data_IF_492017878160
#
_entry.id   IF_492017878160
#
_cell.length_a   1.000
_cell.length_b   1.000
_cell.length_c   1.000
_cell.angle_alpha   90.00
_cell.angle_beta   90.00
_cell.angle_gamma   90.00
#
_symmetry.space_group_name_H-M   'P 1'
#
loop_
_entity.id
_entity.type
_entity.pdbx_description
1 polymer ?
#
# COMPACT_ATOMS: atom_id res chain seq x y z
N UNK A 1 38.59 -18.92 12.22
CA UNK A 1 37.87 -19.22 11.30
C UNK A 1 36.86 -18.01 11.10
N UNK A 2 37.61 -17.10 10.24
CA UNK A 2 36.92 -16.11 9.62
C UNK A 2 36.13 -16.89 8.62
N UNK A 3 34.48 -16.50 8.97
CA UNK A 3 33.62 -16.78 7.90
C UNK A 3 33.53 -16.05 6.79
N UNK A 4 34.48 -16.41 5.07
CA UNK A 4 34.28 -15.89 4.05
C UNK A 4 33.39 -15.45 3.36
N UNK A 5 32.66 -13.94 3.17
CA UNK A 5 31.64 -13.41 3.26
C UNK A 5 31.65 -13.77 1.50
N UNK A 6 31.95 -14.69 0.72
CA UNK A 6 31.48 -15.26 -0.50
C UNK A 6 30.41 -16.32 -0.63
N UNK A 7 29.24 -15.14 -0.76
CA UNK A 7 28.13 -16.89 -0.57
C UNK A 7 26.51 -15.87 -0.32
N UNK A 8 26.50 -14.67 0.34
CA UNK A 8 25.40 -14.09 0.60
C UNK A 8 24.89 -13.91 -0.42
N UNK A 9 23.72 -14.95 -1.26
CA UNK A 9 22.85 -14.93 -1.94
C UNK A 9 21.85 -13.58 -1.79
N UNK A 10 22.21 -12.60 -2.84
CA UNK A 10 21.39 -11.44 -2.53
C UNK A 10 19.77 -11.72 -3.10
N UNK A 11 19.21 -10.30 -3.23
CA UNK A 11 17.29 -10.79 -3.52
C UNK A 11 17.49 -10.87 -5.16
N UNK A 12 18.07 -9.93 -5.36
CA UNK A 12 18.52 -10.40 -7.15
C UNK A 12 18.89 -11.38 -7.46
N UNK A 13 19.87 -11.62 -7.13
CA UNK A 13 20.15 -13.40 -8.06
C UNK A 13 19.45 -14.34 -6.84
N UNK A 14 18.51 -13.98 -5.85
CA UNK A 14 17.38 -15.55 -5.65
C UNK A 14 16.14 -15.17 -6.60
N UNK A 15 16.02 -13.88 -7.14
CA UNK A 15 14.45 -13.76 -8.05
C UNK A 15 15.04 -14.34 -9.29
N UNK A 16 16.41 -14.56 -9.71
CA UNK A 16 16.66 -14.93 -10.98
C UNK A 16 17.03 -16.33 -10.98
N UNK A 17 17.25 -17.01 -10.06
CA UNK A 17 17.63 -18.03 -10.12
C UNK A 17 16.84 -19.07 -9.59
N UNK A 18 16.53 -18.86 -8.61
CA UNK A 18 14.91 -19.04 -7.71
C UNK A 18 15.42 -20.00 -6.75
N UNK A 19 14.90 -20.92 -5.91
CA UNK A 19 15.42 -21.77 -4.93
C UNK A 19 16.11 -23.31 -5.80
N UNK A 20 16.76 -23.58 -4.74
CA UNK A 20 17.24 -25.15 -5.22
C UNK A 20 16.19 -26.05 -5.01
N UNK A 21 16.45 -26.84 -5.94
CA UNK A 21 15.44 -27.74 -5.90
C UNK A 21 15.69 -28.73 -4.20
N UNK A 22 13.83 -29.33 -4.15
CA UNK A 22 13.91 -29.82 -3.17
C UNK A 22 15.28 -31.01 -2.90
N UNK A 23 15.09 -31.77 -4.27
CA UNK A 23 15.56 -33.24 -4.36
C UNK A 23 17.17 -32.39 -4.35
N UNK A 24 17.56 -31.42 -4.57
CA UNK A 24 18.96 -31.67 -4.84
C UNK A 24 19.48 -30.92 -3.28
N UNK A 25 19.01 -30.11 -2.88
CA UNK A 25 19.47 -30.36 -1.44
C UNK A 25 18.73 -31.34 -0.47
N UNK A 26 18.06 -32.65 -0.56
CA UNK A 26 17.71 -33.84 -0.34
C UNK A 26 19.23 -34.81 -0.74
N UNK A 27 20.19 -34.64 -1.64
CA UNK A 27 21.41 -34.97 -2.32
C UNK A 27 22.42 -34.43 -1.11
N UNK A 28 22.37 -33.29 -1.38
CA UNK A 28 23.53 -31.96 -0.35
C UNK A 28 23.21 -32.72 0.72
N UNK A 29 22.26 -32.76 1.41
CA UNK A 29 22.03 -33.15 3.11
C UNK A 29 22.45 -34.63 3.35
N UNK A 30 22.08 -35.80 2.07
CA UNK A 30 22.59 -37.34 2.44
C UNK A 30 24.11 -37.12 1.81
N UNK A 31 24.78 -36.45 1.01
CA UNK A 31 26.38 -36.49 1.15
C UNK A 31 26.75 -35.96 2.12
N UNK A 32 25.92 -35.24 2.76
CA UNK A 32 26.81 -34.54 3.86
C UNK A 32 26.58 -35.53 5.41
N UNK A 33 26.15 -36.53 5.17
CA UNK A 33 26.20 -37.61 6.16
C UNK A 33 25.01 -36.91 7.56
N UNK A 34 23.73 -36.34 6.90
CA UNK A 34 22.80 -35.82 7.95
C UNK A 34 22.00 -36.92 8.42
N UNK A 35 21.25 -37.30 9.37
CA UNK A 35 20.62 -38.35 9.97
C UNK A 35 19.29 -38.43 9.38
N UNK A 36 18.03 -39.14 8.30
CA UNK A 36 16.82 -38.97 8.14
C UNK A 36 15.85 -38.04 8.61
N UNK A 37 15.80 -38.26 10.17
CA UNK A 37 14.66 -37.50 10.56
C UNK A 37 15.27 -36.24 10.94
N UNK A 38 16.78 -35.74 10.88
CA UNK A 38 17.29 -34.46 10.87
C UNK A 38 16.91 -33.78 9.49
N UNK A 39 17.43 -34.62 8.41
CA UNK A 39 17.17 -34.06 6.85
C UNK A 39 15.22 -33.89 6.93
N UNK A 40 14.73 -34.60 7.06
CA UNK A 40 12.88 -33.86 6.96
C UNK A 40 12.62 -32.73 7.87
N UNK A 41 13.38 -32.40 8.72
CA UNK A 41 12.75 -31.54 9.86
C UNK A 41 13.59 -30.17 9.47
N UNK A 42 14.81 -30.65 8.68
CA UNK A 42 15.77 -29.10 8.07
C UNK A 42 14.61 -29.08 6.86
N UNK A 43 14.38 -29.58 6.02
CA UNK A 43 13.86 -29.53 4.68
C UNK A 43 12.22 -28.85 4.78
N UNK A 44 11.50 -29.34 6.14
CA UNK A 44 10.29 -28.52 6.72
C UNK A 44 10.56 -27.24 6.86
N UNK A 45 11.62 -27.22 7.72
CA UNK A 45 12.15 -25.55 7.97
C UNK A 45 12.51 -24.94 6.83
N UNK A 46 13.09 -25.53 5.96
CA UNK A 46 13.64 -24.40 4.75
C UNK A 46 12.52 -24.89 3.71
N UNK A 47 11.75 -25.63 3.78
CA UNK A 47 9.88 -25.35 3.16
C UNK A 47 9.35 -24.02 3.13
N UNK A 48 9.44 -24.00 5.01
CA UNK A 48 8.47 -22.85 5.75
C UNK A 48 8.88 -21.08 5.11
N UNK A 49 10.80 -21.23 5.68
CA UNK A 49 11.64 -20.05 4.99
C UNK A 49 10.98 -19.81 3.54
N UNK A 50 10.64 -20.57 2.51
CA UNK A 50 10.98 -20.25 1.57
C UNK A 50 9.06 -20.00 0.73
N UNK A 51 8.35 -20.20 1.48
CA UNK A 51 6.84 -20.26 1.47
C UNK A 51 6.57 -18.75 1.95
N UNK A 52 7.48 -18.43 3.19
CA UNK A 52 6.92 -17.23 3.57
C UNK A 52 7.94 -16.02 2.79
N UNK A 53 9.02 -16.40 2.03
CA UNK A 53 10.22 -15.20 1.48
C UNK A 53 8.94 -15.60 0.10
N UNK A 54 8.50 -16.18 -0.36
CA UNK A 54 7.27 -16.02 -1.73
C UNK A 54 6.63 -14.99 -1.33
N UNK A 55 5.35 -15.33 -0.19
CA UNK A 55 4.36 -14.57 0.49
C UNK A 55 4.79 -13.14 0.20
N UNK A 56 6.29 -13.08 0.95
CA UNK A 56 6.90 -11.78 1.34
C UNK A 56 6.98 -10.76 -0.40
N UNK A 57 7.49 -11.47 -1.10
CA UNK A 57 7.98 -11.02 -2.07
C UNK A 57 6.53 -11.14 -3.34
N UNK A 58 5.82 -11.46 -2.97
CA UNK A 58 4.59 -11.34 -3.82
C UNK A 58 3.90 -10.42 -3.34
N UNK A 59 3.51 -10.13 -1.61
CA UNK A 59 3.36 -8.99 -1.32
C UNK A 59 4.21 -7.87 -1.55
N UNK A 60 5.44 -7.52 -1.41
CA UNK A 60 6.45 -6.77 -2.34
C UNK A 60 6.05 -6.39 -3.56
N UNK A 61 5.75 -7.60 -4.40
CA UNK A 61 5.22 -7.20 -5.60
C UNK A 61 3.71 -6.63 -6.11
N UNK A 62 2.96 -7.26 -5.85
CA UNK A 62 1.61 -6.41 -5.33
C UNK A 62 1.82 -5.01 -4.76
N UNK A 63 3.03 -4.87 -3.54
CA UNK A 63 2.71 -3.19 -3.42
C UNK A 63 3.52 -2.11 -4.14
N UNK A 64 4.65 -2.98 -4.89
CA UNK A 64 5.61 -2.43 -6.38
C UNK A 64 4.73 -1.85 -7.34
N UNK A 65 4.18 -2.91 -7.34
CA UNK A 65 3.16 -2.67 -8.92
C UNK A 65 1.48 -2.28 -8.72
N UNK A 66 1.39 -2.06 -7.31
CA UNK A 66 -0.36 -1.79 -6.85
C UNK A 66 -1.45 -2.48 -7.85
N UNK A 67 -1.03 -3.47 -7.58
CA UNK A 67 -1.61 -4.44 -8.33
C UNK A 67 -2.89 -5.20 -7.33
N UNK A 68 -2.53 -5.24 -5.92
CA UNK A 68 -3.65 -5.70 -4.82
C UNK A 68 -4.79 -4.51 -4.75
N UNK A 69 -5.68 -4.58 -4.87
CA UNK A 69 -6.85 -3.83 -3.61
C UNK A 69 -6.28 -4.75 -2.24
N UNK A 70 -6.08 -3.37 -1.49
CA UNK A 70 -6.10 -3.58 0.33
C UNK A 70 -7.26 -4.16 0.65
N UNK A 71 -7.56 -5.52 0.55
CA UNK A 71 -8.86 -5.86 1.77
C UNK A 71 -8.49 -5.36 2.64
N UNK A 72 -9.11 -4.26 3.65
CA UNK A 72 -8.87 -4.58 5.16
C UNK A 72 -9.21 -5.49 5.46
N UNK A 73 -8.23 -6.15 6.13
CA UNK A 73 -8.92 -7.29 6.41
C UNK A 73 -9.56 -7.00 8.06
N UNK A 74 -10.73 -6.39 8.19
CA UNK A 74 -11.44 -6.40 9.18
C UNK A 74 -12.55 -6.86 8.56
N UNK A 75 -13.35 -7.97 9.22
CA UNK A 75 -14.50 -9.07 8.78
C UNK A 75 -14.08 -9.96 7.82
N UNK A 76 -13.81 -11.49 8.27
CA UNK A 76 -13.52 -12.30 7.40
C UNK A 76 -14.08 -13.58 8.07
N UNK A 77 -15.66 -13.59 8.32
CA UNK A 77 -16.93 -14.88 8.82
C UNK A 77 -16.22 -15.88 8.21
N UNK A 78 -15.72 -16.98 9.23
CA UNK A 78 -14.75 -18.33 9.11
C UNK A 78 -15.82 -18.99 8.44
N UNK A 79 -16.21 -19.58 7.37
CA UNK A 79 -17.16 -20.03 6.74
C UNK A 79 -15.94 -21.69 6.70
N UNK A 80 -15.61 -22.12 7.40
CA UNK A 80 -15.01 -23.70 7.10
C UNK A 80 -15.70 -24.64 7.19
N UNK A 81 -16.34 -25.50 5.70
CA UNK A 81 -17.06 -26.29 5.48
C UNK A 81 -15.80 -27.39 4.12
N UNK A 82 -15.41 -28.59 5.12
CA UNK A 82 -15.07 -29.33 4.31
C UNK A 82 -14.93 -30.05 3.25
N UNK A 83 -14.46 -30.09 1.67
CA UNK A 83 -15.32 -30.59 0.16
C UNK A 83 -14.46 -31.67 0.48
N UNK A 84 -15.43 -32.72 0.92
CA UNK A 84 -15.52 -34.31 0.74
C UNK A 84 -15.55 -34.66 -0.64
N UNK A 85 -14.85 -35.38 -1.14
CA UNK A 85 -14.69 -35.97 -1.99
C UNK A 85 -15.82 -37.25 -2.27
N UNK A 86 -17.06 -37.30 -2.62
CA UNK A 86 -17.68 -38.82 -3.04
C UNK A 86 -17.41 -38.56 -4.67
N UNK A 87 -17.11 -40.11 -5.36
CA UNK A 87 -17.14 -40.53 -6.61
C UNK A 87 -18.34 -41.57 -6.91
N UNK A 88 -18.81 -41.96 -7.57
CA UNK A 88 -19.76 -42.43 -8.21
C UNK A 88 -20.61 -42.29 -9.41
N UNK A 89 -20.74 -43.10 -10.16
CA UNK A 89 -20.44 -43.18 -11.85
C UNK A 89 -22.51 -42.80 -12.62
N UNK A 90 -21.87 -42.57 -13.99
CA UNK A 90 -22.88 -43.08 -15.14
C UNK A 90 -24.51 -43.24 -14.83
N UNK A 91 -24.92 -42.55 -15.49
CA UNK A 91 -25.82 -42.57 -16.64
C UNK A 91 -26.90 -41.47 -16.81
N UNK A 92 -27.65 -40.93 -17.68
CA UNK A 92 -27.72 -41.62 -19.56
C UNK A 92 -29.14 -41.15 -19.58
N UNK A 93 -29.46 -39.88 -20.54
CA UNK A 93 -30.68 -39.72 -21.52
C UNK A 93 -31.46 -38.91 -20.70
N UNK A 94 -32.49 -38.18 -21.31
CA UNK A 94 -32.85 -37.39 -23.09
C UNK A 94 -34.06 -36.80 -23.04
N UNK A 95 -34.16 -35.62 -23.88
CA UNK A 95 -35.33 -35.20 -24.32
C UNK A 95 -35.61 -33.65 -23.91
N UNK A 96 -36.10 -32.97 -24.12
CA UNK A 96 -36.56 -32.01 -25.00
C UNK A 96 -37.88 -31.55 -24.58
N UNK A 97 -38.73 -30.13 -24.54
CA UNK A 97 -38.94 -29.51 -25.46
C UNK A 97 -39.97 -27.72 -24.72
N UNK A 98 -39.83 -27.06 -25.05
CA UNK A 98 -40.80 -25.86 -25.26
C UNK A 98 -41.85 -25.63 -23.94
N UNK A 99 -42.26 -24.46 -23.96
CA UNK A 99 -42.73 -23.35 -24.29
C UNK A 99 -42.22 -22.29 -23.58
N UNK A 100 -43.04 -20.59 -23.86
CA UNK A 100 -43.17 -19.44 -23.69
C UNK A 100 -44.19 -19.35 -22.62
N UNK A 101 -44.13 -18.06 -22.32
CA UNK A 101 -45.19 -16.80 -22.10
C UNK A 101 -45.74 -17.35 -20.63
N UNK A 102 -46.10 -15.51 -19.73
CA UNK A 102 -47.00 -15.13 -19.21
C UNK A 102 -46.64 -14.83 -17.80
N UNK A 103 -46.73 -13.26 -17.16
CA UNK A 103 -46.90 -12.47 -16.72
C UNK A 103 -48.43 -12.30 -15.58
N UNK A 104 -48.10 -13.12 -14.32
CA UNK A 104 -49.16 -12.54 -13.71
C UNK A 104 -48.76 -12.40 -11.90
N UNK A 105 -48.96 -11.35 -11.30
CA UNK A 105 -48.67 -10.42 -10.30
C UNK A 105 -49.71 -10.85 -9.17
N UNK A 106 -48.71 -12.02 -8.00
CA UNK A 106 -49.67 -11.98 -7.05
C UNK A 106 -49.32 -11.57 -5.48
N UNK A 107 -49.76 -10.35 -4.98
CA UNK A 107 -49.19 -10.25 -3.52
C UNK A 107 -50.29 -11.55 -2.22
N UNK A 108 -49.25 -11.50 -1.54
CA UNK A 108 -49.94 -12.20 -0.73
C UNK A 108 -49.11 -11.97 0.55
N UNK A 109 -49.64 -11.00 1.85
CA UNK A 109 -49.00 -10.38 3.20
C UNK A 109 -49.23 -11.91 4.06
N UNK A 110 -48.85 -11.48 5.66
CA UNK A 110 -48.99 -12.90 6.45
C UNK A 110 -47.76 -13.81 6.39
N UNK A 111 -46.77 -13.93 7.77
CA UNK A 111 -47.64 -13.40 9.22
C UNK A 111 -46.43 -13.49 9.89
N UNK A 112 -46.57 -12.02 11.36
CA UNK A 112 -45.73 -12.15 12.39
C UNK A 112 -45.94 -13.20 13.41
N UNK A 113 -44.82 -13.76 13.95
CA UNK A 113 -45.24 -14.69 15.08
C UNK A 113 -44.29 -14.46 16.10
N UNK A 114 -44.45 -13.87 16.87
CA UNK A 114 -43.88 -13.84 18.62
C UNK A 114 -43.50 -15.05 18.94
N UNK A 115 -42.26 -15.42 19.30
CA UNK A 115 -41.62 -16.67 20.15
C UNK A 115 -40.65 -16.08 21.21
N UNK A 116 -40.68 -15.79 22.44
CA UNK A 116 -40.15 -16.16 23.68
C UNK A 116 -38.62 -15.58 24.18
N UNK A 117 -38.62 -14.47 25.13
CA UNK A 117 -37.86 -14.21 25.73
C UNK A 117 -37.36 -14.95 26.57
N UNK A 118 -35.86 -15.60 26.91
CA UNK A 118 -34.95 -15.67 27.94
C UNK A 118 -33.49 -16.80 27.68
N UNK A 119 -32.85 -16.47 28.05
CA UNK A 119 -32.27 -15.35 29.49
C UNK A 119 -30.68 -15.48 29.32
N UNK A 120 -29.79 -13.93 29.75
CA UNK A 120 -28.40 -13.81 29.76
C UNK A 120 -27.54 -14.97 30.73
N UNK A 121 -26.53 -14.89 30.42
CA UNK A 121 -25.25 -15.29 31.39
C UNK A 121 -24.51 -16.91 30.78
N UNK A 122 -23.55 -16.57 30.59
CA UNK A 122 -22.37 -16.72 31.07
C UNK A 122 -21.16 -16.06 30.05
N UNK A 123 -20.63 -14.92 30.44
CA UNK A 123 -19.08 -14.34 29.28
C UNK A 123 -18.34 -15.68 29.74
N UNK A 124 -17.80 -16.98 29.30
CA UNK A 124 -17.32 -17.76 29.42
C UNK A 124 -15.69 -17.08 28.17
N UNK A 125 -14.88 -15.98 29.26
CA UNK A 125 -13.86 -15.59 28.29
C UNK A 125 -12.32 -16.68 28.06
N UNK A 126 -12.58 -16.49 26.43
CA UNK A 126 -11.36 -17.52 25.96
C UNK A 126 -9.84 -17.09 26.30
N UNK A 127 -9.62 -18.34 27.28
CA UNK A 127 -8.22 -18.19 28.05
C UNK A 127 -6.74 -17.80 26.37
N UNK A 128 -7.27 -17.44 25.04
CA UNK A 128 -6.53 -16.97 24.62
C UNK A 128 -6.11 -15.91 24.25
N UNK A 129 -7.34 -15.01 24.06
CA UNK A 129 -7.85 -13.19 24.73
C UNK A 129 -7.27 -12.94 25.79
N UNK A 130 -7.14 -13.84 27.17
CA UNK A 130 -6.54 -13.16 28.55
C UNK A 130 -4.64 -13.64 28.03
N UNK A 131 -4.35 -14.35 26.94
CA UNK A 131 -2.69 -14.23 27.02
C UNK A 131 -2.61 -13.14 25.97
N UNK A 132 -3.14 -12.67 25.09
CA UNK A 132 -3.16 -11.37 24.33
C UNK A 132 -2.87 -10.30 24.90
N UNK A 133 -4.36 -10.15 25.71
CA UNK A 133 -4.19 -9.02 26.22
C UNK A 133 -3.35 -8.78 27.64
N UNK A 134 -2.82 -9.58 28.19
CA UNK A 134 -1.73 -9.75 29.16
C UNK A 134 -0.08 -9.33 28.15
N UNK A 135 0.24 -9.79 26.97
CA UNK A 135 1.02 -9.78 26.00
C UNK A 135 0.94 -7.83 25.94
N UNK A 136 -0.26 -7.45 25.58
CA UNK A 136 -0.05 -6.05 25.64
C UNK A 136 -0.12 -5.29 26.93
N UNK A 137 -0.45 -5.51 27.48
CA UNK A 137 -0.07 -5.05 28.46
C UNK A 137 0.91 -4.91 29.60
N UNK A 138 1.75 -6.17 29.70
CA UNK A 138 3.09 -6.23 29.32
C UNK A 138 4.13 -5.51 28.32
N UNK A 139 3.80 -5.30 27.08
CA UNK A 139 4.74 -4.72 26.05
C UNK A 139 4.23 -3.42 26.74
N UNK A 140 3.11 -2.93 26.91
CA UNK A 140 2.82 -1.29 27.16
C UNK A 140 3.51 -0.76 29.13
N UNK A 141 3.69 -2.09 29.74
CA UNK A 141 4.41 -2.05 31.21
C UNK A 141 6.48 -1.72 30.51
N UNK A 142 6.75 -2.93 29.83
CA UNK A 142 7.77 -2.62 29.18
C UNK A 142 8.37 -1.17 28.62
N UNK A 143 7.69 -0.72 27.56
CA UNK A 143 7.31 0.92 27.23
C UNK A 143 7.41 1.41 27.74
N UNK A 144 6.44 2.02 29.03
CA UNK A 144 6.77 2.62 30.27
C UNK A 144 7.53 2.40 31.13
N UNK A 145 8.24 1.29 31.08
CA UNK A 145 9.55 0.92 32.36
C UNK A 145 10.98 1.65 31.47
N UNK A 146 10.92 1.44 30.04
CA UNK A 146 11.90 1.74 29.06
C UNK A 146 12.40 3.67 29.48
N UNK A 147 11.01 4.19 29.66
CA UNK A 147 10.87 6.02 30.12
C UNK A 147 11.91 6.25 31.85
N UNK A 148 11.52 5.24 32.80
CA UNK A 148 12.01 5.49 33.86
C UNK A 148 13.59 5.23 34.21
N UNK A 149 14.43 4.53 33.97
CA UNK A 149 15.45 4.08 33.89
C UNK A 149 16.44 5.27 33.49
N UNK A 150 16.18 6.22 32.80
CA UNK A 150 17.35 7.60 32.26
C UNK A 150 17.36 8.97 33.15
N UNK A 151 16.66 8.71 34.47
CA UNK A 151 17.22 9.84 35.68
C UNK A 151 18.34 9.47 36.16
N UNK A 152 19.66 10.83 35.71
CA UNK A 152 19.58 11.22 36.80
C UNK A 152 20.30 13.03 35.95
N UNK A 153 20.58 12.99 34.94
CA UNK A 153 21.57 14.16 34.46
C UNK A 153 21.56 14.62 32.90
N UNK A 154 20.23 14.50 32.16
CA UNK A 154 20.02 15.23 31.17
C UNK A 154 18.81 15.89 31.26
N UNK A 155 18.66 16.89 30.76
CA UNK A 155 17.14 18.10 30.97
C UNK A 155 15.99 16.96 29.93
N UNK A 156 14.94 17.11 30.60
CA UNK A 156 13.68 16.38 30.17
C UNK A 156 13.44 16.81 28.36
N UNK A 157 14.00 15.83 27.33
CA UNK A 157 13.55 15.94 26.37
C UNK A 157 12.15 15.78 26.27
N UNK A 158 11.25 16.40 26.79
CA UNK A 158 9.48 15.99 26.13
C UNK A 158 9.47 15.49 25.12
N UNK A 159 9.48 14.34 24.68
CA UNK A 159 8.87 13.90 23.54
C UNK A 159 7.23 14.74 22.95
N UNK A 160 7.90 16.44 22.76
CA UNK A 160 6.78 17.08 22.05
C UNK A 160 6.79 16.64 20.47
N UNK A 161 5.55 16.37 20.32
CA UNK A 161 5.32 16.57 18.66
C UNK A 161 5.81 16.43 17.74
N UNK A 162 6.32 15.26 17.19
CA UNK A 162 6.12 15.33 15.95
C UNK A 162 5.92 16.55 14.89
N UNK A 163 6.91 17.22 14.66
CA UNK A 163 6.28 18.52 14.25
C UNK A 163 5.89 18.30 12.80
N UNK A 164 4.47 18.39 12.88
CA UNK A 164 4.37 18.12 11.07
C UNK A 164 5.00 19.00 10.02
N UNK A 165 5.38 18.46 8.69
CA UNK A 165 6.45 19.29 7.82
C UNK A 165 5.50 20.05 7.49
N UNK A 166 5.99 21.21 7.08
CA UNK A 166 5.32 22.65 6.92
C UNK A 166 4.79 22.28 5.59
N UNK A 167 3.85 23.17 5.12
CA UNK A 167 3.23 23.71 3.82
C UNK A 167 3.99 24.74 3.12
N UNK A 168 4.88 24.12 2.12
CA UNK A 168 5.39 24.79 1.07
C UNK A 168 4.54 25.86 -0.11
N UNK A 169 4.87 26.42 -0.25
CA UNK A 169 4.65 27.57 -1.74
C UNK A 169 4.55 26.97 -3.15
N UNK A 170 4.23 27.39 -4.13
CA UNK A 170 4.81 27.81 -5.45
C UNK A 170 6.18 27.89 -5.92
N UNK A 171 5.88 29.24 -5.29
CA UNK A 171 7.43 29.88 -5.59
C UNK A 171 8.56 29.55 -4.87
N UNK A 172 8.08 28.45 -3.43
CA UNK A 172 9.64 27.99 -3.08
C UNK A 172 9.77 27.03 -3.22
N UNK A 173 9.45 26.13 -4.36
CA UNK A 173 10.13 24.97 -5.12
C UNK A 173 11.19 25.05 -6.24
N UNK A 174 11.90 24.12 -5.45
CA UNK A 174 13.26 24.10 -5.81
C UNK A 174 13.49 22.69 -7.17
N UNK A 175 13.65 23.08 -8.31
CA UNK A 175 13.95 21.85 -9.23
C UNK A 175 14.21 20.82 -8.55
N UNK A 176 14.14 19.38 -8.67
CA UNK A 176 14.67 17.95 -7.76
C UNK A 176 14.57 18.17 -6.62
N UNK A 177 13.91 18.71 -6.00
CA UNK A 177 13.35 18.87 -4.55
C UNK A 177 12.21 17.48 -4.55
N UNK A 178 12.07 17.05 -2.95
CA UNK A 178 11.46 16.13 -2.66
C UNK A 178 10.55 16.46 -1.11
N UNK A 179 9.63 16.01 -1.51
CA UNK A 179 9.05 15.65 0.07
C UNK A 179 7.66 16.76 0.62
N UNK A 180 7.33 17.62 -0.63
CA UNK A 180 6.44 18.89 -0.50
C UNK A 180 4.89 18.52 -0.35
N UNK A 181 4.41 19.32 1.37
CA UNK A 181 3.33 19.37 0.92
C UNK A 181 2.85 20.84 0.72
N UNK A 182 1.70 20.78 -0.24
CA UNK A 182 1.33 21.95 -0.96
C UNK A 182 -0.71 22.24 -0.82
N UNK A 183 -0.94 23.27 -0.73
CA UNK A 183 -3.00 22.79 -1.21
C UNK A 183 -2.56 23.95 -2.27
N UNK A 184 -3.00 23.52 -3.16
CA UNK A 184 -3.36 24.15 -4.79
C UNK A 184 -4.75 24.45 -5.25
N UNK A 185 -5.29 24.83 -6.29
CA UNK A 185 -6.34 25.13 -6.45
C UNK A 185 -6.18 24.76 -8.22
N UNK A 186 -7.06 23.50 -8.67
CA UNK A 186 -6.90 23.48 -10.15
C UNK A 186 -7.35 24.37 -11.14
N UNK A 187 -6.90 24.46 -11.82
CA UNK A 187 -6.73 25.96 -12.98
C UNK A 187 -7.40 25.45 -14.03
N UNK A 188 -6.14 24.12 -14.55
CA UNK A 188 -6.53 23.60 -15.62
C UNK A 188 -6.12 22.27 -16.05
N UNK A 189 -6.88 21.61 -16.80
CA UNK A 189 -7.00 19.77 -17.17
C UNK A 189 -6.24 19.60 -18.61
N UNK A 190 -5.06 18.94 -19.27
CA UNK A 190 -5.23 18.52 -20.08
C UNK A 190 -5.55 17.23 -21.06
N UNK A 191 -5.53 17.18 -21.75
CA UNK A 191 -6.02 15.47 -22.32
C UNK A 191 -4.81 14.58 -21.63
N UNK A 192 -6.14 13.32 -21.04
CA UNK A 192 -5.23 12.34 -20.70
C UNK A 192 -4.82 11.28 -21.88
N UNK A 193 -3.79 10.89 -22.00
CA UNK A 193 -2.70 10.18 -22.41
C UNK A 193 -2.83 8.80 -22.03
N UNK A 194 -3.39 7.72 -22.59
CA UNK A 194 -3.55 6.32 -22.08
C UNK A 194 -2.38 5.88 -23.05
N UNK A 195 -1.76 4.64 -22.28
CA UNK A 195 -0.62 3.54 -22.54
C UNK A 195 -0.94 2.35 -22.18
N UNK A 196 -1.23 1.43 -23.16
CA UNK A 196 -1.45 0.37 -22.55
C UNK A 196 -0.10 -0.71 -22.38
N UNK A 197 0.23 -1.33 -21.60
CA UNK A 197 1.66 -1.59 -21.13
C UNK A 197 1.30 -3.48 -21.81
N UNK A 198 2.38 -4.00 -21.66
CA UNK A 198 2.42 -5.45 -22.14
C UNK A 198 1.84 -6.27 -21.39
N UNK A 199 1.37 -6.25 -19.95
CA UNK A 199 0.56 -6.67 -19.53
C UNK A 199 -1.06 -6.76 -19.19
N UNK A 200 -1.51 -5.92 -20.36
CA UNK A 200 -2.91 -5.40 -20.29
C UNK A 200 -3.22 -4.05 -20.09
N UNK A 201 -2.45 -3.90 -18.45
CA UNK A 201 -3.01 -2.73 -17.81
C UNK A 201 -2.63 -1.63 -18.93
N UNK A 202 -3.77 -0.67 -18.42
CA UNK A 202 -3.89 1.06 -19.11
C UNK A 202 -3.18 1.62 -18.51
N UNK A 203 -2.38 2.28 -18.41
CA UNK A 203 -1.77 3.64 -17.30
C UNK A 203 -2.31 4.73 -18.32
N UNK A 204 -2.82 5.56 -17.16
CA UNK A 204 -3.32 7.46 -17.79
C UNK A 204 -2.50 8.34 -17.29
N UNK A 205 -2.16 9.19 -17.86
CA UNK A 205 -1.40 10.05 -17.29
C UNK A 205 -2.39 11.47 -18.14
N UNK A 206 -2.19 12.10 -17.27
CA UNK A 206 -2.82 13.83 -17.54
C UNK A 206 -1.98 14.97 -17.12
N UNK A 207 -1.46 15.65 -17.48
CA UNK A 207 -0.74 17.15 -17.33
C UNK A 207 -1.86 18.20 -16.69
N UNK A 208 -2.25 18.73 -15.56
CA UNK A 208 -3.12 19.57 -14.98
C UNK A 208 -2.09 20.99 -14.13
N UNK A 209 -2.18 21.94 -14.87
CA UNK A 209 -1.95 23.50 -14.17
C UNK A 209 -2.40 23.48 -12.57
N UNK A 210 -1.63 23.36 -11.60
CA UNK A 210 -2.00 23.24 -9.97
C UNK A 210 -1.83 25.33 -9.84
N UNK A 211 -2.26 25.72 -9.00
CA UNK A 211 -1.42 26.68 -8.50
C UNK A 211 -2.18 27.61 -7.13
N UNK A 212 -1.71 28.50 -6.33
CA UNK A 212 -1.75 29.08 -5.22
C UNK A 212 -1.72 30.48 -5.18
N UNK A 213 -1.30 31.27 -4.11
CA UNK A 213 -1.44 32.77 -4.53
C UNK A 213 0.25 33.52 -4.90
N UNK A 214 1.20 32.73 -5.36
CA UNK A 214 2.26 32.43 -5.53
C UNK A 214 2.43 32.22 -6.33
N UNK A 215 2.16 31.48 -7.19
CA UNK A 215 2.19 30.84 -8.75
C UNK A 215 1.48 29.60 -9.36
N UNK A 216 1.89 29.18 -10.21
CA UNK A 216 1.42 28.18 -10.85
C UNK A 216 2.53 27.26 -11.29
N UNK A 217 2.14 25.35 -11.27
CA UNK A 217 2.93 24.73 -11.53
C UNK A 217 2.20 23.74 -12.36
N UNK A 218 2.94 22.61 -13.50
CA UNK A 218 2.43 21.93 -13.91
C UNK A 218 2.52 20.75 -13.04
N UNK A 219 1.37 19.73 -12.86
CA UNK A 219 1.16 18.68 -11.95
C UNK A 219 1.04 17.37 -12.62
N UNK A 220 1.67 16.46 -12.49
CA UNK A 220 1.63 14.85 -13.29
C UNK A 220 0.39 13.98 -12.49
N UNK A 221 -0.62 13.91 -13.27
CA UNK A 221 -1.41 12.89 -12.62
C UNK A 221 -1.89 11.64 -13.13
N UNK A 222 -1.84 10.47 -12.17
CA UNK A 222 -1.48 9.34 -12.66
C UNK A 222 -3.14 8.57 -12.26
N UNK A 223 -3.30 7.80 -13.10
CA UNK A 223 -4.72 6.74 -12.83
C UNK A 223 -5.79 7.40 -12.37
N UNK A 224 -6.28 7.20 -11.33
CA UNK A 224 -7.41 7.58 -10.11
C UNK A 224 -6.93 9.20 -9.86
N UNK A 225 -5.97 9.68 -9.54
CA UNK A 225 -5.73 10.94 -9.14
C UNK A 225 -6.04 11.78 -10.37
N UNK A 226 -5.93 11.61 -11.82
CA UNK A 226 -6.98 12.13 -12.65
C UNK A 226 -8.86 12.17 -12.57
N UNK A 227 -9.19 11.21 -12.09
CA UNK A 227 -10.78 11.42 -11.55
C UNK A 227 -11.01 12.23 -10.59
N UNK A 228 -9.65 12.52 -9.72
CA UNK A 228 -10.24 13.61 -8.55
C UNK A 228 -9.97 15.07 -8.90
N UNK A 229 -9.39 15.35 -9.81
CA UNK A 229 -9.21 16.72 -10.79
C UNK A 229 -10.29 17.24 -11.29
N UNK A 230 -10.79 18.04 -10.85
CA UNK A 230 -11.33 18.88 -11.57
C UNK A 230 -11.37 20.61 -11.41
N UNK A 231 -11.40 21.15 -12.74
CA UNK A 231 -11.06 22.94 -12.84
C UNK A 231 -12.26 23.57 -11.30
N UNK A 232 -11.26 24.10 -10.38
CA UNK A 232 -11.69 25.21 -9.73
C UNK A 232 -12.16 23.96 -8.53
N UNK A 233 -11.57 23.11 -8.34
CA UNK A 233 -11.38 22.46 -7.22
C UNK A 233 -10.37 23.06 -6.53
N UNK A 234 -10.23 22.59 -4.98
CA UNK A 234 -9.09 22.63 -4.25
C UNK A 234 -8.20 21.23 -4.14
N UNK A 235 -7.23 20.85 -4.19
CA UNK A 235 -6.61 19.94 -3.67
C UNK A 235 -5.32 19.88 -2.64
N UNK A 236 -5.16 19.30 -1.81
CA UNK A 236 -4.35 19.16 -0.67
C UNK A 236 -3.02 17.60 -1.50
N UNK A 237 -2.02 18.65 -2.01
CA UNK A 237 -0.71 17.47 -2.31
C UNK A 237 0.24 17.29 -0.92
N UNK A 238 0.06 16.01 -0.84
CA UNK A 238 1.29 15.32 0.57
C UNK A 238 2.57 14.57 -0.12
N UNK A 239 3.25 14.94 0.47
CA UNK A 239 4.47 13.84 -0.05
C UNK A 239 5.02 13.99 -1.57
N UNK A 240 4.72 15.07 -1.96
CA UNK A 240 5.93 15.56 -3.82
C UNK A 240 6.85 15.97 -4.25
N UNK A 241 7.20 15.49 -5.58
CA UNK A 241 8.37 16.20 -6.23
C UNK A 241 8.18 16.59 -6.56
N UNK A 242 9.40 18.09 -6.79
CA UNK A 242 9.61 18.73 -8.35
C UNK A 242 10.66 18.05 -9.31
N UNK A 243 10.47 17.18 -9.78
CA UNK A 243 10.90 16.78 -10.76
C UNK A 243 11.08 17.45 -12.29
N UNK A 244 12.12 17.02 -12.59
CA UNK A 244 12.72 17.90 -14.60
C UNK A 244 12.54 17.07 -15.44
N UNK A 245 11.75 17.31 -16.09
CA UNK A 245 11.37 16.60 -17.18
C UNK A 245 11.26 17.46 -18.38
N UNK A 246 12.56 17.19 -19.71
CA UNK A 246 12.53 17.60 -20.46
C UNK A 246 13.03 19.53 -20.52
N UNK A 247 14.38 19.29 -19.35
CA UNK A 247 14.49 20.74 -19.23
C UNK A 247 13.37 21.18 -18.37
N UNK A 248 12.04 20.83 -17.93
CA UNK A 248 11.50 22.17 -17.17
C UNK A 248 10.80 21.27 -15.95
N UNK A 249 10.39 21.69 -14.68
CA UNK A 249 10.06 21.52 -13.95
C UNK A 249 8.57 20.42 -13.79
N UNK A 250 7.90 19.91 -12.97
CA UNK A 250 6.84 18.74 -12.82
C UNK A 250 6.96 18.63 -11.61
N UNK A 251 5.43 18.91 -10.64
CA UNK A 251 5.29 18.01 -9.38
C UNK A 251 4.81 16.77 -9.69
N UNK A 252 4.81 15.78 -9.07
CA UNK A 252 4.02 14.66 -9.02
C UNK A 252 3.94 14.06 -7.30
N UNK A 253 3.34 13.26 -7.23
CA UNK A 253 3.25 12.56 -6.06
C UNK A 253 3.82 11.38 -5.82
N UNK A 254 4.85 11.33 -4.70
CA UNK A 254 5.41 9.96 -4.73
C UNK A 254 4.57 8.33 -4.42
N UNK A 255 5.28 7.87 -4.05
CA UNK A 255 4.54 6.74 -3.63
C UNK A 255 3.70 6.29 -2.22
N UNK A 256 4.50 7.69 -1.24
CA UNK A 256 4.26 7.64 -0.08
C UNK A 256 3.47 8.64 0.22
N UNK A 257 2.99 9.24 -0.65
CA UNK A 257 2.28 10.75 -1.15
C UNK A 257 0.93 10.52 -1.21
N UNK A 258 0.06 11.80 -0.93
CA UNK A 258 -1.47 11.82 -1.31
C UNK A 258 -2.14 12.50 -1.85
N UNK A 259 -3.05 12.64 -2.74
CA UNK A 259 -3.57 13.62 -3.57
C UNK A 259 -5.15 13.66 -3.07
N UNK A 260 -5.58 14.57 -2.09
CA UNK A 260 -7.19 14.11 -1.83
C UNK A 260 -7.74 15.87 -2.00
N UNK A 261 -9.00 15.75 -1.88
CA UNK A 261 -9.81 17.56 -1.88
C UNK A 261 -9.84 17.85 -0.54
N UNK A 262 -9.32 19.33 -1.18
CA UNK A 262 -9.56 19.97 0.34
C UNK A 262 -10.84 20.53 0.91
N UNK A 263 -11.24 20.16 2.18
CA UNK A 263 -10.57 20.10 2.98
C UNK A 263 -10.18 18.40 3.60
N UNK A 264 -9.35 17.99 3.54
CA UNK A 264 -9.28 16.54 3.87
C UNK A 264 -8.76 16.22 5.23
N UNK A 265 -9.38 16.96 6.18
CA UNK A 265 -10.03 16.55 8.05
C UNK A 265 -8.60 16.76 8.95
N UNK A 266 -7.49 16.40 7.86
CA UNK A 266 -6.30 17.04 8.86
C UNK A 266 -6.11 18.11 9.35
N UNK A 267 -6.01 18.50 10.83
CA UNK A 267 -5.60 19.79 11.33
C UNK A 267 -4.46 20.57 11.18
N UNK A 268 -3.32 20.18 10.50
CA UNK A 268 -2.49 20.93 9.84
C UNK A 268 -2.38 21.28 8.70
N UNK A 269 -3.18 20.99 7.74
CA UNK A 269 -3.72 21.17 6.40
C UNK A 269 -3.89 23.15 6.26
N UNK A 270 -3.86 23.98 5.75
CA UNK A 270 -3.66 25.31 6.01
C UNK A 270 -4.86 25.35 5.24
N UNK A 271 -5.45 26.38 5.27
CA UNK A 271 -6.40 26.50 4.66
C UNK A 271 -6.65 27.08 2.99
N UNK A 272 -7.35 26.72 2.10
CA UNK A 272 -7.66 27.27 0.91
C UNK A 272 -6.78 28.39 0.47
N UNK A 273 -5.90 28.54 -0.60
CA UNK A 273 -5.59 29.49 -1.56
C UNK A 273 -6.29 30.56 -1.33
N UNK A 274 -6.29 31.92 -1.25
CA UNK A 274 -6.87 32.85 -0.82
C UNK A 274 -7.43 33.30 -2.58
N UNK A 275 -6.62 33.48 -3.41
CA UNK A 275 -6.45 33.85 -4.63
C UNK A 275 -5.73 32.66 -5.52
N UNK A 276 -5.43 32.60 -6.86
CA UNK A 276 -5.18 32.13 -7.72
C UNK A 276 -4.09 33.35 -8.57
N UNK A 277 -3.03 32.44 -9.01
CA UNK A 277 -1.55 33.44 -9.37
C UNK A 277 -1.47 32.50 -11.03
N UNK A 278 -2.17 32.56 -12.15
CA UNK A 278 -1.84 31.72 -13.02
C UNK A 278 -0.69 32.16 -14.03
N UNK A 279 -0.62 33.60 -13.48
CA UNK A 279 0.59 34.21 -14.90
C UNK A 279 1.70 33.80 -14.48
N UNK A 280 2.44 33.24 -13.26
CA UNK A 280 3.48 32.88 -12.60
C UNK A 280 3.52 31.37 -12.84
N UNK A 281 4.09 30.94 -14.15
CA UNK A 281 4.51 29.57 -14.29
C UNK A 281 5.65 29.68 -13.84
N UNK A 282 6.10 28.74 -12.71
CA UNK A 282 7.06 28.36 -12.57
C UNK A 282 8.39 26.96 -13.58
N UNK A 283 6.60 26.25 -14.02
CA UNK A 283 7.13 24.90 -14.88
C UNK A 283 7.33 25.05 -16.24
N UNK A 284 7.09 26.53 -16.89
CA UNK A 284 7.34 26.97 -17.74
C UNK A 284 9.13 27.69 -17.66
N UNK A 285 9.70 27.61 -16.75
CA UNK A 285 11.20 27.78 -16.45
C UNK A 285 11.97 26.83 -17.22
N UNK A 286 12.48 27.00 -18.00
CA UNK A 286 13.65 25.60 -18.28
C UNK A 286 15.03 26.16 -17.37
N UNK A 287 15.43 24.70 -17.36
CA UNK A 287 16.74 24.56 -16.15
C UNK A 287 17.93 24.03 -16.67
N UNK A 288 18.56 23.72 -16.94
CA UNK A 288 19.95 22.91 -17.27
C UNK A 288 20.72 22.40 -16.28
N UNK A 289 20.77 21.10 -16.27
CA UNK A 289 22.07 20.37 -15.39
C UNK A 289 23.79 21.51 -15.20
N UNK A 290 23.99 22.15 -14.23
CA UNK A 290 25.61 22.34 -14.47
C UNK A 290 25.97 21.53 -13.71
N UNK A 291 26.83 20.89 -14.50
CA UNK A 291 28.39 20.32 -13.64
C UNK A 291 29.07 21.05 -13.33
N UNK A 292 29.50 21.01 -12.01
CA UNK A 292 30.18 21.70 -11.15
C UNK A 292 31.79 21.45 -11.38
N UNK A 293 32.78 21.64 -12.07
CA UNK A 293 34.60 20.77 -12.61
C UNK A 293 34.46 20.73 -11.16
N UNK A 294 34.62 19.99 -9.67
CA UNK A 294 35.60 20.36 -8.87
C UNK A 294 36.94 20.81 -9.07
N UNK A 295 37.44 21.41 -8.55
CA UNK A 295 38.79 22.02 -8.75
C UNK A 295 39.60 21.09 -7.88
N UNK A 296 39.63 20.02 -8.45
CA UNK A 296 40.90 19.10 -7.01
C UNK A 296 40.90 17.61 -7.85
N UNK A 297 41.06 17.25 -9.26
CA UNK A 297 41.26 16.35 -10.08
C UNK A 297 42.69 16.54 -10.56
#
# INVERSE_FOLDING_TARGET
>A
MERESEGRVGRQNYMEEGYLDPQEREIILNNAGCEEPAIASVEAEVNTIIQHRRESNEIDYEFMYNVGELEDEDDVEEENAPTTMVFEQDDGSAEEEGESEEEQENSMEEEVADVDEVPSEDCSVNPEQEQEQERYQEAEAKIKTIDVCRSSDRAAVSYTQLSALPHVKVQDLTPGSQGHNLVLQVVSIAATVEKKRYDGSISRIAESVLADETGCVTFTARNDQIDMLKEGLVVVVRNSNADIFNGFMRLNVTQWGKLSLHPDGVESTPPAPPSVNSDNNISAIEYELVTVDDPGE
#
